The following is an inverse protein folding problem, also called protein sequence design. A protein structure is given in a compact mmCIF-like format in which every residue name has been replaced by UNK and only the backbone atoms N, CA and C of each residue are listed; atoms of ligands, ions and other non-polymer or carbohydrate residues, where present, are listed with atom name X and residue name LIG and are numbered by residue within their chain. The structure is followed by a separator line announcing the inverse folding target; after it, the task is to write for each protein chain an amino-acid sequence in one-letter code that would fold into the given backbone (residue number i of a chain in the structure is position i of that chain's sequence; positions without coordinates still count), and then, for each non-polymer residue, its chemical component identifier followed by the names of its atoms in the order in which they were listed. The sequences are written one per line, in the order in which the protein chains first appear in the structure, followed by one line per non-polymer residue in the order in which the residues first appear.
data_IF_065370800128
#
_entry.id   IF_065370800128
#
_cell.length_a   1.000
_cell.length_b   1.000
_cell.length_c   1.000
_cell.angle_alpha   90.00
_cell.angle_beta   90.00
_cell.angle_gamma   90.00
#
_symmetry.space_group_name_H-M   'P 1'
#
loop_
_entity.id
_entity.type
_entity.pdbx_description
1 polymer ?
#
# COMPACT_ATOMS: atom_id res chain seq x y z
N UNK A 1 8.53 -5.20 16.30
CA UNK A 1 7.76 -4.90 15.63
C UNK A 1 6.68 -5.57 14.85
N UNK A 2 5.05 -5.42 15.13
CA UNK A 2 4.64 -6.11 13.94
C UNK A 2 4.68 -5.84 13.09
N UNK A 3 4.33 -6.81 12.04
CA UNK A 3 3.97 -6.42 10.32
C UNK A 3 3.04 -5.36 10.20
N UNK A 4 3.43 -4.73 9.17
CA UNK A 4 2.52 -3.60 8.75
C UNK A 4 1.28 -4.13 7.43
N UNK A 5 0.28 -4.54 7.47
CA UNK A 5 -0.12 -4.96 6.33
C UNK A 5 -0.26 -3.58 4.92
N UNK A 6 0.09 -4.47 4.24
CA UNK A 6 -0.29 -3.25 2.98
C UNK A 6 -0.80 -3.92 1.71
N UNK A 7 -1.85 -3.52 1.38
CA UNK A 7 -2.73 -4.14 0.58
C UNK A 7 -2.47 -3.29 -0.74
N UNK A 8 -2.45 -3.96 -2.01
CA UNK A 8 -2.42 -3.10 -3.48
C UNK A 8 -3.63 -3.49 -3.70
N UNK A 9 -4.39 -2.63 -3.76
CA UNK A 9 -5.75 -2.75 -4.86
C UNK A 9 -5.64 -2.64 -6.38
N UNK A 10 -6.01 -3.16 -7.04
CA UNK A 10 -6.05 -3.07 -8.37
C UNK A 10 -6.22 -4.53 -9.61
N UNK A 11 -7.43 -3.94 -10.67
CA UNK A 11 -7.69 -5.38 -11.04
C UNK A 11 -6.55 -5.56 -12.67
N UNK A 12 -5.55 -4.69 -12.50
CA UNK A 12 -4.68 -5.24 -13.68
C UNK A 12 -3.02 -5.17 -12.66
N UNK A 13 -2.68 -6.07 -13.72
CA UNK A 13 -0.95 -6.36 -13.39
C UNK A 13 -0.06 -5.10 -12.92
N UNK A 14 -0.07 -4.49 -14.01
CA UNK A 14 0.73 -3.25 -14.38
C UNK A 14 0.54 -2.16 -13.14
N UNK A 15 -1.18 -1.88 -12.46
CA UNK A 15 -1.40 -0.64 -12.18
C UNK A 15 -0.72 -1.58 -10.52
N UNK A 16 -0.81 -2.82 -9.96
CA UNK A 16 -0.24 -3.35 -8.69
C UNK A 16 1.19 -3.04 -8.72
N UNK A 17 1.77 -2.96 -10.47
CA UNK A 17 3.20 -3.18 -9.91
C UNK A 17 3.77 -1.72 -9.85
N UNK A 18 2.99 -0.83 -10.57
CA UNK A 18 3.50 0.46 -9.94
C UNK A 18 3.25 1.17 -8.15
N UNK A 19 2.26 0.71 -7.99
CA UNK A 19 2.04 0.70 -6.62
C UNK A 19 3.08 0.42 -5.75
N UNK A 20 3.44 -1.38 -5.77
CA UNK A 20 4.18 -1.92 -5.27
C UNK A 20 5.87 -1.15 -5.50
N UNK A 21 5.96 -1.04 -6.23
CA UNK A 21 7.54 -0.35 -6.59
C UNK A 21 7.62 1.08 -5.51
N UNK A 22 6.16 1.53 -5.52
CA UNK A 22 6.57 3.04 -4.52
C UNK A 22 6.71 2.34 -3.34
N UNK A 23 6.01 1.45 -2.81
CA UNK A 23 6.03 0.79 -1.65
C UNK A 23 7.14 0.25 -1.05
N UNK A 24 7.91 -0.33 -1.88
CA UNK A 24 9.26 -1.11 -1.69
C UNK A 24 10.27 -0.12 -1.69
N UNK A 25 10.66 0.52 -2.30
CA UNK A 25 10.99 2.21 -2.49
C UNK A 25 10.66 2.72 -1.05
N UNK A 26 9.86 2.73 -0.53
CA UNK A 26 9.54 3.82 0.49
C UNK A 26 9.92 3.00 1.82
N UNK A 27 9.61 1.60 1.76
CA UNK A 27 10.00 0.59 2.75
C UNK A 27 11.72 0.81 2.92
N UNK A 28 11.95 0.37 1.75
CA UNK A 28 13.89 0.67 1.93
C UNK A 28 14.53 1.93 2.43
N UNK A 29 13.68 2.91 2.21
CA UNK A 29 14.11 4.16 2.99
C UNK A 29 13.70 3.48 4.58
N UNK A 30 12.80 3.42 4.84
CA UNK A 30 12.08 3.79 6.18
C UNK A 30 13.27 2.20 7.45
N UNK A 31 13.68 1.10 6.14
CA UNK A 31 14.82 0.38 7.34
C UNK A 31 15.48 0.98 7.94
N UNK A 32 16.38 1.68 7.18
CA UNK A 32 17.47 2.43 7.65
C UNK A 32 17.07 3.15 8.99
N UNK A 33 15.71 3.60 9.28
CA UNK A 33 15.65 4.05 10.48
C UNK A 33 15.15 2.97 11.44
N UNK A 34 14.24 2.44 10.82
CA UNK A 34 13.55 0.66 11.65
C UNK A 34 14.39 -0.51 11.45
N UNK A 35 15.14 -0.84 11.58
CA UNK A 35 15.71 -1.66 10.96
C UNK A 35 14.61 -3.27 11.17
N UNK A 36 13.59 -3.40 12.40
CA UNK A 36 12.90 -4.63 12.26
C UNK A 36 11.45 -4.23 12.00
N UNK A 37 11.62 -3.41 10.83
CA UNK A 37 10.39 -2.67 10.08
C UNK A 37 10.28 -4.22 9.50
N UNK A 38 8.62 -4.79 9.24
CA UNK A 38 9.07 -5.73 8.45
C UNK A 38 6.63 -5.60 7.38
N UNK A 39 6.86 -5.75 6.08
CA UNK A 39 5.55 -4.88 5.65
C UNK A 39 5.54 -6.53 4.95
N UNK A 40 4.06 -6.41 5.29
CA UNK A 40 3.13 -7.59 4.66
C UNK A 40 2.45 -7.43 3.58
N UNK A 41 2.52 -7.46 2.49
CA UNK A 41 2.31 -6.98 0.93
C UNK A 41 1.30 -7.78 0.53
N UNK A 42 0.06 -7.40 0.63
CA UNK A 42 -0.73 -8.23 -0.53
C UNK A 42 -1.08 -7.58 -1.32
N UNK A 43 -1.34 -8.44 -2.73
CA UNK A 43 -2.02 -7.59 -3.77
C UNK A 43 -3.71 -8.42 -4.00
N UNK A 44 -4.38 -7.61 -3.91
CA UNK A 44 -5.87 -7.90 -4.04
C UNK A 44 -6.31 -7.53 -5.45
N UNK A 45 -6.27 -8.57 -6.39
CA UNK A 45 -6.48 -8.29 -7.93
C UNK A 45 -8.12 -8.76 -7.96
N UNK A 46 -8.55 -9.04 -7.35
CA UNK A 46 -10.38 -9.83 -7.41
C UNK A 46 -11.41 -8.21 -7.35
N UNK A 47 -12.48 -7.91 -8.33
CA UNK A 47 -12.83 -6.78 -8.21
C UNK A 47 -13.78 -7.35 -7.09
N UNK A 48 -14.23 -8.65 -6.76
CA UNK A 48 -14.73 -8.70 -5.18
C UNK A 48 -14.20 -8.30 -4.11
N UNK A 49 -13.36 -8.72 -3.96
CA UNK A 49 -12.42 -8.68 -2.77
C UNK A 49 -12.22 -7.37 -2.38
N UNK A 50 -11.68 -6.19 -3.59
CA UNK A 50 -11.46 -4.76 -3.39
C UNK A 50 -12.47 -4.46 -3.30
N UNK A 51 -14.08 -4.40 -3.61
CA UNK A 51 -15.43 -3.68 -3.17
C UNK A 51 -15.61 -3.94 -1.62
N UNK A 52 -14.36 -4.90 -0.85
CA UNK A 52 -14.50 -5.01 0.33
C UNK A 52 -14.16 -3.95 1.25
N UNK A 53 -13.06 -3.41 0.34
CA UNK A 53 -12.39 -2.21 0.82
C UNK A 53 -12.87 -0.79 0.79
N UNK A 54 -13.30 -0.63 -0.56
CA UNK A 54 -13.89 0.52 -0.81
C UNK A 54 -15.13 0.31 -1.48
N UNK A 55 -16.04 1.19 -1.31
CA UNK A 55 -17.33 1.05 -2.33
C UNK A 55 -16.86 1.91 -3.14
N UNK A 56 -15.74 2.31 -4.49
CA UNK A 56 -16.23 2.63 -5.47
C UNK A 56 -15.10 2.01 -6.08
N UNK A 57 -15.92 2.19 -7.18
CA UNK A 57 -14.76 1.58 -8.24
C UNK A 57 -13.63 2.21 -9.17
N UNK A 58 -12.76 2.34 -8.10
CA UNK A 58 -11.38 3.54 -8.71
C UNK A 58 -10.57 2.45 -8.43
N UNK A 59 -10.25 2.36 -9.39
CA UNK A 59 -8.39 1.58 -9.01
C UNK A 59 -7.54 2.11 -10.13
N UNK A 60 -6.25 2.47 -9.39
CA UNK A 60 -6.06 1.33 -8.30
C UNK A 60 -6.02 2.31 -6.94
N UNK A 61 -5.90 1.27 -6.14
CA UNK A 61 -5.82 1.78 -4.58
C UNK A 61 -4.70 1.63 -3.99
N UNK A 62 -4.35 1.76 -2.61
CA UNK A 62 -3.69 1.37 -1.86
C UNK A 62 -4.36 1.26 0.12
N UNK A 63 -4.46 0.16 0.85
CA UNK A 63 -4.27 0.64 2.22
C UNK A 63 -2.72 0.29 3.28
N UNK A 64 -3.59 1.07 4.07
CA UNK A 64 -2.19 0.60 4.97
C UNK A 64 -2.25 0.54 6.38
N UNK A 65 -2.31 -0.44 6.98
CA UNK A 65 -3.30 -1.19 7.99
C UNK A 65 -4.69 -1.19 7.80
N UNK A 66 -5.45 -0.67 8.32
CA UNK A 66 -6.78 -0.52 8.00
C UNK A 66 -7.62 0.55 7.40
N UNK A 67 -6.25 1.79 6.87
CA UNK A 67 -6.68 2.87 6.00
C UNK A 67 -6.81 2.40 4.96
N UNK A 68 -7.78 3.13 4.14
CA UNK A 68 -7.34 3.46 2.82
C UNK A 68 -6.67 4.63 2.35
N UNK A 69 -5.76 4.73 2.26
CA UNK A 69 -5.05 5.41 2.11
C UNK A 69 -4.86 6.79 0.48
N UNK A 70 -5.62 5.82 -0.47
CA UNK A 70 -4.79 6.16 -1.66
C UNK A 70 -6.11 5.90 -2.40
N UNK A 71 -7.02 6.16 -4.13
CA UNK A 71 -7.64 5.49 -4.41
C UNK A 71 -7.67 6.25 -5.76
N UNK A 72 -7.97 5.55 -6.90
CA UNK A 72 -8.78 5.94 -8.13
C UNK A 72 -6.93 6.84 -8.69
N UNK A 73 -5.66 6.65 -8.30
CA UNK A 73 -4.42 7.63 -8.70
C UNK A 73 -3.25 6.07 -8.16
N UNK A 74 -1.87 6.79 -8.83
CA UNK A 74 -1.01 6.35 -8.21
C UNK A 74 -0.19 7.20 -7.43
N UNK A 75 -0.03 6.51 -6.11
CA UNK A 75 0.51 6.99 -5.47
C UNK A 75 2.18 7.63 -5.61
N UNK A 76 3.09 8.42 -5.15
CA UNK A 76 4.07 9.10 -4.89
C UNK A 76 5.11 8.12 -4.20
N UNK A 77 6.27 8.21 -4.28
CA UNK A 77 6.88 7.35 -2.66
C UNK A 77 6.76 8.67 -1.73
N UNK A 78 7.62 9.44 -2.26
CA UNK A 78 6.82 10.32 -0.49
C UNK A 78 5.71 10.51 0.02
N UNK A 79 4.73 10.24 -0.69
CA UNK A 79 3.36 10.17 -0.07
C UNK A 79 2.67 8.55 0.76
N UNK A 80 3.70 7.54 0.19
CA UNK A 80 3.80 6.40 0.54
C UNK A 80 4.69 6.30 2.14
N UNK A 81 5.54 7.44 1.89
CA UNK A 81 6.76 6.81 2.91
C UNK A 81 5.77 8.29 4.26
N UNK A 82 5.58 8.66 4.11
CA UNK A 82 4.48 9.51 4.98
C UNK A 82 3.48 8.82 5.27
N UNK A 83 2.52 8.05 4.78
CA UNK A 83 1.56 7.18 5.22
C UNK A 83 2.57 5.74 5.90
N UNK A 84 3.16 5.62 5.92
CA UNK A 84 3.77 4.54 6.16
C UNK A 84 4.78 4.46 7.74
N UNK A 85 5.04 5.85 8.06
CA UNK A 85 6.15 6.36 9.01
C UNK A 85 4.34 6.94 10.08
N UNK A 86 3.16 7.38 9.76
CA UNK A 86 1.94 7.48 10.59
C UNK A 86 1.90 5.78 10.96
N UNK A 87 1.70 4.99 10.18
CA UNK A 87 1.59 3.94 10.28
C UNK A 87 2.70 2.87 11.20
N UNK A 88 3.26 3.95 11.63
CA UNK A 88 4.62 3.07 12.69
C UNK A 88 4.69 3.59 13.75
N UNK A 89 4.06 5.22 14.19
CA UNK A 89 3.96 5.58 15.24
C UNK A 89 2.00 5.24 15.65
#
# INVERSE_FOLDING_TARGET
MEPIPVKILGNKRHQRYIIWRAVQSAGMILEKEFPNLTLDIQNISSIQEIQKYTPVFAFPGLMIGEELVCVGRYPSRNEVLGWLRTAIN
#
